data_IF_146844462378
#
_entry.id   IF_146844462378
#
_cell.length_a   1.000
_cell.length_b   1.000
_cell.length_c   1.000
_cell.angle_alpha   90.00
_cell.angle_beta   90.00
_cell.angle_gamma   90.00
#
_symmetry.space_group_name_H-M   'P 1'
#
loop_
_entity.id
_entity.type
_entity.pdbx_description
1 polymer ?
#
# COMPACT_ATOMS: atom_id res chain seq x y z
N UNK A 1 -2.16 -13.55 12.60
CA UNK A 1 -1.28 -13.41 11.45
C UNK A 1 -0.22 -11.45 11.77
N UNK A 2 1.00 -11.90 11.35
CA UNK A 2 1.82 -11.03 11.61
C UNK A 2 1.36 -10.01 10.38
N UNK A 3 2.30 -8.78 10.61
CA UNK A 3 2.43 -8.01 9.35
C UNK A 3 2.92 -8.32 8.40
N UNK A 4 4.05 -8.88 8.75
CA UNK A 4 5.10 -9.22 7.02
C UNK A 4 4.44 -10.76 6.98
N UNK A 5 3.48 -11.29 7.60
CA UNK A 5 2.61 -11.92 6.68
C UNK A 5 1.45 -11.85 5.87
N UNK A 6 0.86 -10.76 6.28
CA UNK A 6 0.08 -9.82 5.26
C UNK A 6 0.88 -9.16 3.89
N UNK A 7 2.16 -8.83 3.72
CA UNK A 7 3.09 -8.37 2.79
C UNK A 7 3.35 -9.46 1.88
N UNK A 8 3.74 -10.97 2.60
CA UNK A 8 3.98 -11.87 1.97
C UNK A 8 3.39 -12.24 1.06
N UNK A 9 1.82 -12.19 1.32
CA UNK A 9 0.63 -12.59 1.19
C UNK A 9 0.31 -11.94 -0.44
N UNK A 10 0.30 -10.36 -0.25
CA UNK A 10 -0.03 -9.58 -1.10
C UNK A 10 1.00 -9.59 -2.05
N UNK A 11 2.32 -10.10 -1.82
CA UNK A 11 3.34 -10.38 -3.00
C UNK A 11 3.30 -11.50 -3.54
N UNK A 12 2.73 -12.34 -2.47
CA UNK A 12 2.55 -13.90 -3.65
C UNK A 12 1.32 -13.42 -4.54
N UNK A 13 0.26 -12.99 -4.11
CA UNK A 13 -0.78 -12.46 -4.77
C UNK A 13 -0.89 -11.66 -5.94
N UNK A 14 -0.36 -10.39 -5.99
CA UNK A 14 -0.15 -9.89 -6.60
C UNK A 14 1.54 -9.39 -7.49
N UNK A 15 2.47 -10.19 -7.09
CA UNK A 15 3.99 -10.37 -7.44
C UNK A 15 4.24 -9.05 -6.92
N UNK A 16 4.13 -8.42 -6.53
CA UNK A 16 4.18 -6.94 -6.36
C UNK A 16 5.02 -6.41 -4.83
N UNK A 17 6.04 -6.20 -4.42
CA UNK A 17 6.36 -5.87 -2.92
C UNK A 17 5.82 -4.52 -2.90
N UNK A 18 6.20 -4.16 -1.35
CA UNK A 18 5.81 -2.92 -0.57
C UNK A 18 6.98 -1.84 -1.55
N UNK A 19 7.78 -1.90 -2.32
CA UNK A 19 8.54 -1.08 -3.06
C UNK A 19 7.97 -0.79 -4.28
N UNK A 20 7.26 -1.52 -4.98
CA UNK A 20 6.85 -1.84 -6.27
C UNK A 20 5.61 -0.70 -6.16
N UNK A 21 4.76 -1.06 -4.77
CA UNK A 21 3.26 -0.23 -3.83
C UNK A 21 3.51 1.02 -3.85
N UNK A 22 5.24 1.52 -3.58
CA UNK A 22 5.66 2.97 -3.07
C UNK A 22 5.31 3.65 -4.78
N UNK A 23 6.08 2.72 -5.57
CA UNK A 23 5.97 3.14 -7.00
C UNK A 23 5.05 3.71 -7.36
N UNK A 24 3.90 3.01 -7.52
CA UNK A 24 2.53 3.01 -7.94
C UNK A 24 1.73 3.94 -7.37
N UNK A 25 1.99 4.24 -6.13
CA UNK A 25 1.19 4.75 -5.32
C UNK A 25 1.70 6.37 -5.99
N UNK A 26 3.09 6.54 -5.74
CA UNK A 26 3.60 7.65 -6.08
C UNK A 26 3.16 8.16 -7.74
N UNK A 27 2.73 7.09 -8.34
CA UNK A 27 2.42 7.43 -10.17
C UNK A 27 1.09 8.23 -9.49
N UNK A 28 0.25 7.44 -8.79
CA UNK A 28 -1.24 7.67 -8.41
C UNK A 28 -1.82 8.92 -7.77
N UNK A 29 0.30 9.87 -7.62
CA UNK A 29 -0.43 11.43 -7.07
C UNK A 29 -0.65 11.00 -5.40
N UNK A 30 -0.63 9.81 -4.80
CA UNK A 30 -0.96 9.95 -3.46
C UNK A 30 0.18 9.84 -2.64
N UNK A 31 1.46 10.06 -3.13
CA UNK A 31 2.75 10.25 -2.23
C UNK A 31 3.23 11.65 -2.52
N UNK A 32 3.88 11.80 -1.25
CA UNK A 32 4.72 12.84 -1.31
C UNK A 32 5.72 12.76 -0.33
N UNK A 33 6.90 12.81 -0.56
CA UNK A 33 7.97 12.75 0.44
C UNK A 33 8.38 11.54 1.00
N UNK A 34 8.07 10.28 0.12
CA UNK A 34 8.24 8.85 0.75
C UNK A 34 7.02 8.70 1.43
N UNK A 35 6.02 9.48 1.81
CA UNK A 35 5.04 8.98 2.75
C UNK A 35 3.69 9.23 1.53
N UNK A 36 2.54 8.92 2.47
CA UNK A 36 1.00 9.32 1.84
C UNK A 36 0.73 10.77 2.13
N UNK A 37 0.82 11.65 1.41
CA UNK A 37 -0.01 12.70 1.57
C UNK A 37 -0.89 12.91 2.37
N UNK A 38 -1.14 13.98 3.15
CA UNK A 38 -1.30 14.29 4.30
C UNK A 38 -2.98 14.50 3.83
N UNK A 39 -3.16 15.52 2.42
CA UNK A 39 -4.41 14.85 2.05
C UNK A 39 -5.73 14.04 1.47
N UNK A 40 -4.64 12.78 1.73
CA UNK A 40 -5.27 12.11 0.52
C UNK A 40 -6.17 10.81 1.94
N UNK A 41 -7.16 10.68 1.34
CA UNK A 41 -8.06 9.87 2.32
C UNK A 41 -7.52 7.91 2.85
N UNK A 42 -7.64 7.75 3.63
CA UNK A 42 -6.79 6.27 3.25
C UNK A 42 -8.11 5.83 2.64
N UNK A 43 -9.30 6.12 2.75
CA UNK A 43 -10.26 5.00 1.95
C UNK A 43 -10.15 4.88 0.87
N UNK A 44 -9.76 6.30 0.06
CA UNK A 44 -9.30 6.26 -1.61
C UNK A 44 -7.99 5.48 -1.64
N UNK A 45 -7.33 5.16 -0.51
CA UNK A 45 -5.67 4.03 -1.28
C UNK A 45 -6.41 2.72 -1.15
N UNK A 46 -7.53 2.37 -0.16
CA UNK A 46 -7.99 1.53 0.17
C UNK A 46 -8.64 0.61 -1.16
N UNK A 47 -9.42 1.80 -1.65
CA UNK A 47 -10.35 1.78 -2.56
C UNK A 47 -9.08 1.26 -4.00
N UNK A 48 -8.58 1.73 -4.23
CA UNK A 48 -7.69 2.25 -5.68
C UNK A 48 -6.75 0.13 -5.38
N UNK A 49 -6.38 0.08 -4.20
CA UNK A 49 -5.97 -1.49 -3.94
C UNK A 49 -6.81 -2.31 -3.93
N UNK A 50 -7.97 -2.18 -3.46
CA UNK A 50 -9.11 -3.09 -3.71
C UNK A 50 -9.27 -3.45 -5.37
N UNK A 51 -9.92 -2.65 -6.20
CA UNK A 51 -10.40 -2.23 -7.41
C UNK A 51 -9.02 -2.55 -8.29
N UNK A 52 -7.71 -2.12 -8.15
CA UNK A 52 -6.84 -2.67 -9.01
C UNK A 52 -5.88 -3.89 -8.88
N UNK A 53 -6.03 -4.44 -7.47
CA UNK A 53 -5.10 -5.58 -6.99
C UNK A 53 -5.84 -6.40 -6.69
N UNK A 54 -7.44 -6.41 -6.31
CA UNK A 54 -8.44 -7.24 -5.64
C UNK A 54 -8.06 -7.72 -4.20
N UNK A 55 -7.02 -7.07 -3.59
CA UNK A 55 -6.77 -7.22 -2.37
C UNK A 55 -7.83 -6.62 -1.17
N UNK A 56 -8.37 -7.68 -0.50
CA UNK A 56 -9.05 -7.52 1.02
C UNK A 56 -8.67 -6.28 1.54
N UNK A 57 -9.68 -6.10 2.59
CA UNK A 57 -9.27 -4.72 3.27
C UNK A 57 -8.79 -5.15 3.98
N UNK A 58 -8.24 -6.04 4.62
CA UNK A 58 -6.92 -5.95 5.96
C UNK A 58 -5.73 -6.04 5.02
N UNK A 59 -5.23 -7.07 4.11
CA UNK A 59 -4.30 -6.56 2.99
C UNK A 59 -3.94 -5.28 2.79
N UNK A 60 -5.20 -4.27 2.34
CA UNK A 60 -4.86 -3.24 1.88
C UNK A 60 -4.59 -2.31 2.68
N UNK A 61 -5.34 -2.44 4.15
CA UNK A 61 -4.72 -1.80 5.20
C UNK A 61 -3.61 -1.96 5.71
N UNK A 62 -2.84 -3.19 5.75
CA UNK A 62 -1.25 -3.63 5.71
C UNK A 62 -0.37 -2.20 5.14
N UNK A 63 -0.86 -2.56 3.57
CA UNK A 63 -0.19 -1.64 2.85
C UNK A 63 -0.31 -0.14 3.06
N UNK A 64 -1.58 0.41 3.29
CA UNK A 64 -1.39 1.71 3.72
C UNK A 64 -0.54 2.16 4.88
N UNK A 65 -0.86 1.43 5.75
CA UNK A 65 -0.05 1.21 7.15
C UNK A 65 1.82 1.42 6.42
N UNK A 66 1.93 0.51 5.46
CA UNK A 66 3.54 0.36 4.86
C UNK A 66 3.80 1.98 3.74
N UNK A 67 2.50 2.67 3.63
CA UNK A 67 2.77 3.95 2.80
C UNK A 67 3.06 4.79 3.77
N UNK A 68 2.35 4.98 4.37
CA UNK A 68 2.30 5.73 5.39
C UNK A 68 3.72 6.20 6.66
N UNK A 69 4.39 4.46 6.50
CA UNK A 69 5.53 4.73 7.15
C UNK A 69 6.39 5.48 6.63
N UNK A 70 7.65 5.92 7.59
CA UNK A 70 8.67 6.24 6.78
C UNK A 70 9.41 5.50 6.06
N UNK A 71 9.77 5.76 4.62
CA UNK A 71 10.50 4.65 3.70
C UNK A 71 12.30 4.41 4.36
N UNK A 72 12.24 4.00 5.35
CA UNK A 72 13.48 3.27 5.95
C UNK A 72 13.48 1.85 5.81
N UNK A 73 12.92 0.91 5.16
CA UNK A 73 12.39 -0.23 5.43
C UNK A 73 13.74 -0.89 4.55
#
# INVERSE_FOLDING_TARGET
MTFQAYLDNIKTKTGKSSSDFRQLASQQGFMAGGTLRKDIKVGAVVSWLKDDFGLGHGHAMALVAVLKGPSKQ
#
